data_IF_328280413912
#
_entry.id   IF_328280413912
#
_cell.length_a   1.000
_cell.length_b   1.000
_cell.length_c   1.000
_cell.angle_alpha   90.00
_cell.angle_beta   90.00
_cell.angle_gamma   90.00
#
_symmetry.space_group_name_H-M   'P 1'
#
loop_
_entity.id
_entity.type
_entity.pdbx_description
1 polymer ?
#
# COMPACT_ATOMS: atom_id res chain seq x y z
N UNK A 1 10.37 -2.93 -25.07
CA UNK A 1 10.19 -3.76 -24.07
C UNK A 1 10.77 -3.05 -22.72
N UNK A 2 9.75 -2.37 -21.90
CA UNK A 2 10.01 -1.76 -20.89
C UNK A 2 10.50 -3.23 -19.85
N UNK A 3 11.57 -3.47 -19.29
CA UNK A 3 12.19 -4.37 -18.47
C UNK A 3 11.52 -4.13 -17.52
N UNK A 4 10.49 -4.89 -16.75
CA UNK A 4 10.09 -4.56 -15.31
C UNK A 4 11.16 -5.59 -14.47
N UNK A 5 12.11 -4.43 -14.10
CA UNK A 5 12.88 -5.14 -13.18
C UNK A 5 12.30 -5.67 -11.69
N UNK A 6 11.80 -6.68 -11.18
CA UNK A 6 11.31 -6.97 -10.52
C UNK A 6 11.82 -5.90 -8.63
N UNK A 7 11.17 -5.08 -8.44
CA UNK A 7 11.39 -4.34 -7.69
C UNK A 7 11.38 -5.26 -6.33
N UNK A 8 12.64 -5.51 -5.30
CA UNK A 8 13.22 -6.62 -4.54
C UNK A 8 11.79 -6.78 -3.40
N UNK A 9 11.17 -7.76 -3.57
CA UNK A 9 10.27 -7.24 -2.04
C UNK A 9 10.98 -7.13 -1.00
N UNK A 10 10.93 -5.87 -0.49
CA UNK A 10 11.15 -5.82 0.84
C UNK A 10 10.16 -5.50 1.39
N UNK A 11 10.85 -6.02 2.89
CA UNK A 11 9.59 -5.96 4.24
C UNK A 11 9.77 -4.50 4.83
N UNK A 12 9.14 -3.83 5.09
CA UNK A 12 9.46 -2.69 6.07
C UNK A 12 8.41 -3.29 7.49
N UNK A 13 8.67 -3.03 8.49
CA UNK A 13 8.25 -3.23 9.65
C UNK A 13 7.47 -2.33 10.69
N UNK A 14 6.91 -1.98 11.50
CA UNK A 14 6.56 -1.03 12.44
C UNK A 14 5.60 0.31 11.86
N UNK A 15 5.37 0.12 10.37
CA UNK A 15 4.79 1.22 9.84
C UNK A 15 3.35 1.10 10.38
N UNK A 16 2.71 3.01 9.93
CA UNK A 16 1.52 3.10 10.57
C UNK A 16 0.62 3.71 9.26
N UNK A 17 -0.18 2.84 9.20
CA UNK A 17 -1.62 3.41 8.33
C UNK A 17 -2.00 4.36 8.71
N UNK A 18 -2.31 5.26 7.33
CA UNK A 18 -3.27 6.76 7.53
C UNK A 18 -4.15 6.61 6.31
N UNK A 19 -5.29 6.08 6.70
CA UNK A 19 -6.63 5.39 5.92
C UNK A 19 -7.35 6.56 6.03
N UNK A 20 -8.02 7.47 4.58
CA UNK A 20 -8.71 8.53 4.74
C UNK A 20 -9.41 7.86 3.63
N UNK A 21 -10.86 8.69 3.34
CA UNK A 21 -11.82 8.38 2.32
C UNK A 21 -10.99 8.57 1.07
N UNK A 22 -10.08 9.26 0.69
CA UNK A 22 -9.11 9.49 -0.78
C UNK A 22 -8.19 8.61 -0.70
N UNK A 23 -7.38 8.16 0.27
CA UNK A 23 -5.94 8.01 0.23
C UNK A 23 -5.77 7.53 1.22
N UNK A 24 -4.38 6.24 0.82
CA UNK A 24 -4.31 5.29 1.87
C UNK A 24 -2.39 5.60 2.21
N UNK A 25 -1.92 5.76 3.20
CA UNK A 25 -0.36 6.14 3.23
C UNK A 25 0.22 5.54 4.25
N UNK A 26 1.73 5.07 4.26
CA UNK A 26 2.15 4.62 5.29
C UNK A 26 3.11 5.65 6.11
N UNK A 27 3.19 5.87 7.28
CA UNK A 27 4.34 6.46 7.65
C UNK A 27 4.87 5.68 8.66
N UNK A 28 6.09 6.05 9.52
CA UNK A 28 7.24 5.77 10.42
C UNK A 28 8.17 6.58 10.42
N UNK A 29 8.77 6.30 11.45
CA UNK A 29 9.78 7.34 12.03
C UNK A 29 10.96 7.28 11.19
N UNK A 30 11.25 5.80 10.28
CA UNK A 30 12.31 5.40 9.74
C UNK A 30 11.57 5.85 8.23
N UNK A 31 10.82 6.66 7.77
CA UNK A 31 10.56 7.34 6.65
C UNK A 31 10.84 8.58 6.34
N UNK A 32 11.54 9.11 5.39
CA UNK A 32 11.83 11.00 5.72
C UNK A 32 10.62 11.22 5.41
N UNK A 33 9.04 10.77 4.20
CA UNK A 33 8.36 11.32 3.75
C UNK A 33 7.11 9.80 4.02
N UNK A 34 5.67 10.48 4.10
CA UNK A 34 5.02 9.67 4.16
C UNK A 34 4.79 8.43 2.34
N UNK A 35 4.73 7.74 1.86
CA UNK A 35 4.60 6.94 0.79
C UNK A 35 3.24 6.48 0.85
N UNK A 36 2.53 6.74 -0.67
CA UNK A 36 1.46 6.18 -0.75
C UNK A 36 1.35 5.37 -1.37
N UNK A 37 0.22 4.39 -0.75
CA UNK A 37 -0.29 2.77 -0.80
C UNK A 37 -1.04 2.33 -2.09
N UNK A 38 -0.37 1.63 -2.65
CA UNK A 38 -1.39 0.97 -3.87
C UNK A 38 -0.78 -0.59 -3.60
N UNK A 39 -2.41 -0.53 -3.88
CA UNK A 39 -2.97 -2.06 -3.31
C UNK A 39 -3.30 -2.96 -4.90
N UNK A 40 -3.21 -4.25 -4.59
CA UNK A 40 -3.72 -4.88 -6.02
C UNK A 40 -5.25 -5.57 -5.97
N UNK A 41 -6.12 -5.03 -7.29
CA UNK A 41 -7.40 -5.10 -7.11
C UNK A 41 -8.37 -6.39 -6.77
N UNK A 42 -7.62 -7.14 -7.18
CA UNK A 42 -8.09 -8.41 -7.23
C UNK A 42 -8.39 -9.23 -5.52
N UNK A 43 -7.07 -8.41 -5.19
CA UNK A 43 -6.97 -9.45 -3.85
C UNK A 43 -7.40 -8.04 -2.29
N UNK A 44 -7.77 -6.72 -2.89
CA UNK A 44 -8.20 -5.93 -1.87
C UNK A 44 -9.20 -5.46 -1.91
N UNK A 45 -9.86 -5.50 -0.58
CA UNK A 45 -11.61 -4.88 -0.62
C UNK A 45 -11.37 -3.51 0.21
N UNK A 46 -12.00 -2.92 0.13
CA UNK A 46 -12.53 -1.61 0.84
C UNK A 46 -13.47 -1.70 1.75
N UNK A 47 -13.81 -1.72 3.08
CA UNK A 47 -15.12 -1.29 3.95
C UNK A 47 -15.23 0.08 4.26
N UNK A 48 -15.92 0.98 3.35
CA UNK A 48 -16.75 1.94 3.65
C UNK A 48 -17.26 2.07 5.36
N UNK A 49 -18.00 1.12 5.23
CA UNK A 49 -18.60 1.63 7.24
C UNK A 49 -17.87 1.17 8.06
N UNK A 50 -16.81 0.48 7.98
CA UNK A 50 -15.36 0.55 9.19
C UNK A 50 -14.31 1.32 8.84
N UNK A 51 -14.43 2.11 7.69
CA UNK A 51 -13.07 2.58 7.42
C UNK A 51 -11.76 2.02 6.91
N UNK A 52 -11.94 0.48 6.60
CA UNK A 52 -10.85 -0.63 6.78
C UNK A 52 -10.73 -1.17 5.39
N UNK A 53 -9.45 -1.31 5.40
CA UNK A 53 -8.80 -1.93 4.09
C UNK A 53 -8.51 -3.50 4.28
N UNK A 54 -9.15 -4.47 3.41
CA UNK A 54 -8.94 -5.95 3.80
C UNK A 54 -7.99 -6.58 2.98
N UNK A 55 -6.71 -7.27 2.43
CA UNK A 55 -5.99 -7.62 1.69
C UNK A 55 -5.76 -9.08 2.05
N UNK A 56 -6.21 -10.17 1.26
CA UNK A 56 -5.85 -11.32 0.89
C UNK A 56 -4.46 -11.51 0.29
N UNK A 57 -3.08 -12.14 1.00
CA UNK A 57 -2.01 -12.40 1.36
C UNK A 57 -1.90 -14.02 0.18
N UNK A 58 -0.54 -13.79 -0.41
CA UNK A 58 -0.71 -15.45 -1.26
C UNK A 58 -0.83 -16.14 -0.51
N UNK A 59 -0.54 -16.41 1.17
CA UNK A 59 -1.28 -17.67 1.63
C UNK A 59 -2.41 -17.43 2.09
N UNK A 60 -3.36 -17.31 1.06
CA UNK A 60 -4.89 -16.99 1.22
C UNK A 60 -5.01 -16.53 2.62
N UNK A 61 -3.95 -15.77 3.73
CA UNK A 61 -4.62 -15.42 4.49
C UNK A 61 -5.58 -14.10 4.09
N UNK A 62 -6.48 -13.37 4.83
CA UNK A 62 -7.15 -12.07 4.68
C UNK A 62 -6.83 -11.36 6.39
N UNK A 63 -6.08 -10.02 5.82
CA UNK A 63 -5.95 -9.24 7.00
C UNK A 63 -6.95 -8.01 6.43
N UNK A 64 -7.38 -7.43 7.82
CA UNK A 64 -7.84 -6.47 7.83
C UNK A 64 -7.50 -5.59 8.73
N UNK A 65 -7.39 -3.91 8.05
CA UNK A 65 -6.86 -3.03 8.94
C UNK A 65 -7.47 -1.94 9.33
N UNK A 66 -7.52 -0.97 10.29
CA UNK A 66 -8.34 0.76 10.06
C UNK A 66 -7.03 1.38 10.06
N UNK A 67 -7.33 2.31 10.04
CA UNK A 67 -6.54 3.69 10.58
C UNK A 67 -5.81 3.78 11.74
N UNK A 68 -4.48 4.06 11.34
CA UNK A 68 -3.58 3.82 12.98
C UNK A 68 -3.28 2.32 12.97
N UNK A 69 -3.52 1.54 12.31
CA UNK A 69 -3.31 0.17 12.41
C UNK A 69 -1.87 0.13 12.25
N UNK A 70 -1.44 -0.67 12.84
CA UNK A 70 0.47 -0.59 13.09
C UNK A 70 0.61 -2.36 12.59
N UNK A 71 1.68 -2.28 11.39
CA UNK A 71 1.61 -2.93 10.59
C UNK A 71 2.99 -3.27 10.03
N UNK A 72 3.47 -4.60 9.52
CA UNK A 72 4.64 -4.69 8.85
C UNK A 72 4.13 -5.29 7.53
N UNK A 73 4.67 -5.06 6.15
CA UNK A 73 4.00 -4.76 4.71
C UNK A 73 5.38 -5.37 4.01
N UNK A 74 4.82 -6.55 3.09
CA UNK A 74 5.69 -6.79 1.91
C UNK A 74 5.43 -6.12 1.01
N UNK A 75 6.50 -5.86 -0.33
CA UNK A 75 6.39 -4.88 -1.55
C UNK A 75 7.58 -4.57 -1.85
N UNK A 76 7.24 -3.13 -2.61
CA UNK A 76 8.05 -2.70 -3.97
C UNK A 76 7.76 -1.25 -3.42
N UNK A 77 9.28 -0.45 -3.20
CA UNK A 77 8.90 0.63 -3.51
C UNK A 77 9.01 1.17 -4.98
N UNK A 78 8.65 1.95 -5.45
CA UNK A 78 8.48 2.46 -6.81
C UNK A 78 8.40 4.08 -7.02
N UNK A 79 10.15 4.56 -7.26
CA UNK A 79 9.50 6.02 -7.51
C UNK A 79 9.21 6.59 -8.71
N UNK A 80 7.82 7.34 -8.56
CA UNK A 80 6.94 7.36 -9.67
C UNK A 80 7.70 8.83 -10.09
N UNK A 81 7.88 8.82 -11.01
CA UNK A 81 8.09 10.11 -11.92
C UNK A 81 7.07 10.71 -12.71
N UNK A 82 6.38 9.94 -13.09
CA UNK A 82 5.21 9.77 -13.24
C UNK A 82 3.45 9.06 -12.96
N UNK A 83 2.63 10.03 -12.25
CA UNK A 83 1.64 8.87 -11.65
C UNK A 83 0.84 8.26 -12.64
N UNK A 84 0.76 8.97 -13.61
CA UNK A 84 0.19 8.22 -15.33
C UNK A 84 0.74 7.71 -15.66
N UNK A 85 2.14 7.13 -15.28
CA UNK A 85 2.78 5.61 -16.33
C UNK A 85 2.78 4.45 -15.35
N UNK A 86 2.29 4.86 -14.26
CA UNK A 86 2.11 3.95 -12.89
C UNK A 86 1.06 3.56 -12.68
N UNK A 87 0.52 3.75 -13.33
CA UNK A 87 -1.46 3.74 -13.50
C UNK A 87 -1.80 2.34 -14.98
N UNK A 88 -0.79 2.65 -15.66
CA UNK A 88 -0.80 1.97 -16.94
C UNK A 88 -0.72 0.35 -16.73
N UNK A 89 -0.32 0.28 -15.31
CA UNK A 89 0.33 -1.28 -15.12
C UNK A 89 -0.28 -1.68 -13.88
N UNK A 90 -1.20 -0.94 -13.19
CA UNK A 90 -1.65 -1.23 -12.05
C UNK A 90 -3.12 -1.47 -12.56
N UNK A 91 -3.82 -2.68 -11.66
CA UNK A 91 -5.07 -2.69 -11.46
C UNK A 91 -5.53 -2.82 -10.18
N UNK A 92 -6.25 -1.03 -10.03
CA UNK A 92 -6.89 -0.41 -8.91
C UNK A 92 -8.25 -1.25 -8.92
N UNK A 93 -8.30 -0.99 -7.29
CA UNK A 93 -10.10 -1.10 -7.19
C UNK A 93 -10.96 0.00 -6.80
N UNK A 94 -9.78 1.15 -6.36
CA UNK A 94 -10.20 2.47 -6.68
C UNK A 94 -9.16 3.20 -7.19
N UNK A 95 -9.24 4.34 -8.17
CA UNK A 95 -8.10 5.17 -8.83
C UNK A 95 -7.50 6.32 -7.17
N UNK A 96 -6.38 6.29 -6.69
CA UNK A 96 -6.56 7.28 -5.78
C UNK A 96 -6.46 8.83 -6.47
N UNK A 97 -7.35 8.89 -5.56
CA UNK A 97 -7.93 11.04 -5.93
C UNK A 97 -6.18 11.37 -6.53
N UNK A 98 -6.14 12.63 -7.18
CA UNK A 98 -5.00 12.78 -7.54
C UNK A 98 -4.71 13.73 -6.73
N UNK A 99 -5.12 13.81 -5.52
CA UNK A 99 -4.42 15.07 -4.37
C UNK A 99 -3.67 13.88 -3.62
N UNK A 100 -3.77 13.13 -3.55
CA UNK A 100 -3.39 12.04 -3.06
C UNK A 100 -1.56 11.37 -3.39
N UNK A 101 -1.08 13.02 -4.40
CA UNK A 101 0.22 12.67 -5.30
C UNK A 101 1.29 12.53 -4.15
N UNK A 102 2.25 11.41 -4.26
CA UNK A 102 3.62 11.41 -3.56
C UNK A 102 4.86 10.74 -4.37
N UNK A 103 6.13 11.65 -4.27
CA UNK A 103 6.82 11.45 -5.23
C UNK A 103 7.53 9.69 -5.46
N UNK A 104 6.98 9.15 -3.95
CA UNK A 104 7.36 7.86 -3.80
C UNK A 104 5.74 7.21 -3.60
N UNK A 105 5.63 6.31 -4.28
CA UNK A 105 4.63 4.89 -4.21
C UNK A 105 5.06 3.61 -3.33
N UNK A 106 4.61 3.33 -2.66
CA UNK A 106 4.76 1.73 -2.26
C UNK A 106 3.60 0.63 -2.77
N UNK A 107 4.06 -0.45 -3.39
CA UNK A 107 3.07 -1.27 -3.78
C UNK A 107 3.09 -2.41 -3.03
N UNK A 108 1.99 -2.44 -2.95
CA UNK A 108 2.04 -3.75 -1.39
C UNK A 108 1.42 -5.03 -2.17
N UNK A 109 2.54 -5.88 -1.99
CA UNK A 109 2.38 -7.32 -2.27
C UNK A 109 1.69 -8.03 -1.04
N UNK A 110 2.32 -8.10 0.49
CA UNK A 110 1.84 -8.77 1.23
C UNK A 110 1.64 -7.42 2.80
N UNK A 111 0.66 -7.98 3.33
CA UNK A 111 0.56 -6.92 4.74
C UNK A 111 0.86 -8.42 6.07
N UNK A 112 1.58 -8.14 7.29
CA UNK A 112 1.16 -8.61 8.37
C UNK A 112 1.22 -7.84 9.94
N UNK A 113 0.31 -8.21 10.74
CA UNK A 113 -0.35 -7.25 12.12
C UNK A 113 1.07 -7.60 12.72
N UNK A 114 1.87 -6.28 13.41
CA UNK A 114 2.78 -5.82 13.65
C UNK A 114 2.48 -6.51 15.25
N UNK A 115 3.55 -7.45 15.83
CA UNK A 115 3.35 -7.93 16.93
C UNK A 115 2.67 -6.73 18.24
N UNK A 116 1.48 -7.17 18.77
CA UNK A 116 1.13 -6.48 20.02
C UNK A 116 1.88 -6.84 21.13
N UNK A 117 3.11 -5.38 21.38
CA UNK A 117 3.76 -5.97 22.59
C UNK A 117 3.85 -5.49 24.13
#
# INVERSE_FOLDING_TARGET
MADYEHGMEALIEGVTLRITDECVFMTSELLEQPRLLVWPASRTTWNEDTRSISIQNDDEETITVADGARVNMGGGASKIDNFDKADQHLDWVSKPSPTCRSDVVWVVGSLYKAPTS
#
